data_IF_660584870063
#
_entry.id   IF_660584870063
#
_cell.length_a   1.000
_cell.length_b   1.000
_cell.length_c   1.000
_cell.angle_alpha   90.00
_cell.angle_beta   90.00
_cell.angle_gamma   90.00
#
_symmetry.space_group_name_H-M   'P 1'
#
loop_
_entity.id
_entity.type
_entity.pdbx_description
1 polymer ?
#
# COMPACT_ATOMS: atom_id res chain seq x y z
N UNK A 1 3.65 -35.78 23.21
CA UNK A 1 4.09 -36.44 21.26
C UNK A 1 4.51 -37.64 21.14
N UNK A 2 3.64 -38.20 20.08
CA UNK A 2 3.28 -39.13 19.63
C UNK A 2 4.36 -39.99 18.92
N UNK A 3 4.82 -41.32 19.36
CA UNK A 3 6.71 -41.75 19.30
C UNK A 3 6.40 -42.06 17.70
N UNK A 4 4.93 -42.81 16.90
CA UNK A 4 4.79 -42.68 15.87
C UNK A 4 5.31 -41.70 15.09
N UNK A 5 4.87 -40.22 15.16
CA UNK A 5 5.16 -39.65 14.30
C UNK A 5 6.82 -38.66 14.35
N UNK A 6 7.44 -39.28 15.21
CA UNK A 6 9.00 -38.99 15.32
C UNK A 6 9.72 -40.04 14.63
N UNK A 7 9.65 -41.24 14.53
CA UNK A 7 9.67 -42.28 13.75
C UNK A 7 9.69 -42.20 12.22
N UNK A 8 8.39 -41.34 11.56
CA UNK A 8 8.09 -41.68 10.23
C UNK A 8 8.57 -40.13 9.97
N UNK A 9 9.35 -39.39 10.27
CA UNK A 9 9.93 -38.29 10.28
C UNK A 9 11.34 -38.79 10.45
N UNK A 10 12.17 -39.76 11.01
CA UNK A 10 13.37 -39.87 11.25
C UNK A 10 13.31 -41.19 10.14
N UNK A 11 12.63 -41.88 9.63
CA UNK A 11 12.37 -43.05 8.57
C UNK A 11 12.58 -42.67 7.23
N UNK A 12 11.94 -41.16 6.56
CA UNK A 12 12.29 -40.87 5.80
C UNK A 12 13.63 -40.55 5.05
N UNK A 13 14.95 -40.56 6.27
CA UNK A 13 16.35 -40.18 5.89
C UNK A 13 16.49 -41.67 4.53
N UNK A 14 15.83 -41.44 3.58
CA UNK A 14 16.26 -42.08 2.58
C UNK A 14 17.45 -41.38 2.19
N UNK A 15 18.29 -41.67 1.68
CA UNK A 15 19.74 -41.23 1.30
C UNK A 15 19.40 -41.22 -0.35
N UNK A 16 18.82 -39.85 -0.15
CA UNK A 16 19.11 -38.77 -1.80
C UNK A 16 20.47 -38.93 -1.82
N UNK A 17 20.83 -39.76 -3.24
CA UNK A 17 21.84 -39.36 -4.01
C UNK A 17 21.99 -37.86 -4.37
N UNK A 18 23.23 -37.39 -4.16
CA UNK A 18 23.15 -35.58 -4.35
C UNK A 18 22.82 -35.30 -5.78
N UNK A 19 23.00 -36.66 -6.30
CA UNK A 19 22.47 -35.96 -7.82
C UNK A 19 20.63 -35.84 -7.56
N UNK A 20 20.18 -36.34 -6.78
CA UNK A 20 18.79 -36.79 -7.06
C UNK A 20 18.05 -35.79 -6.08
N UNK A 21 19.15 -34.91 -5.40
CA UNK A 21 18.66 -33.97 -4.71
C UNK A 21 18.48 -32.44 -5.41
N UNK A 22 20.27 -32.79 -6.04
CA UNK A 22 20.07 -31.62 -7.12
C UNK A 22 19.01 -31.46 -8.20
N UNK A 23 18.53 -32.57 -8.72
CA UNK A 23 17.64 -32.70 -9.87
C UNK A 23 15.99 -32.11 -9.26
N UNK A 24 15.52 -32.53 -7.93
CA UNK A 24 14.65 -32.34 -6.93
C UNK A 24 14.39 -31.01 -6.71
N UNK A 25 15.58 -30.14 -6.53
CA UNK A 25 16.43 -28.64 -6.21
C UNK A 25 16.10 -27.98 -7.29
N UNK A 26 16.22 -28.21 -8.47
CA UNK A 26 16.02 -27.87 -9.67
C UNK A 26 14.34 -27.75 -10.15
N UNK A 27 13.88 -28.64 -9.79
CA UNK A 27 12.65 -28.97 -10.28
C UNK A 27 11.66 -28.03 -9.45
N UNK A 28 11.77 -28.67 -8.14
CA UNK A 28 11.06 -27.50 -7.03
C UNK A 28 11.08 -26.12 -7.65
N UNK A 29 12.66 -25.39 -7.60
CA UNK A 29 12.81 -23.96 -8.04
C UNK A 29 11.99 -23.50 -9.24
N UNK A 30 11.77 -24.60 -10.58
CA UNK A 30 11.35 -24.47 -11.44
C UNK A 30 9.84 -24.42 -11.51
N UNK A 31 8.93 -25.18 -10.57
CA UNK A 31 7.77 -25.04 -9.94
C UNK A 31 7.78 -24.17 -9.30
N UNK A 32 8.62 -23.25 -8.58
CA UNK A 32 8.50 -21.91 -7.58
C UNK A 32 7.83 -20.63 -8.97
N UNK A 33 9.10 -20.88 -10.10
CA UNK A 33 9.02 -19.84 -10.51
C UNK A 33 8.13 -19.97 -11.41
N UNK A 34 7.87 -20.79 -12.15
CA UNK A 34 6.46 -20.68 -12.57
C UNK A 34 5.10 -20.73 -12.05
N UNK A 35 5.08 -20.57 -10.85
CA UNK A 35 4.18 -20.34 -9.76
C UNK A 35 4.26 -18.80 -9.33
N UNK A 36 4.76 -17.97 -9.36
CA UNK A 36 5.49 -16.65 -9.51
C UNK A 36 4.73 -15.88 -10.73
N UNK A 37 5.40 -16.73 -11.96
CA UNK A 37 5.09 -16.29 -13.21
C UNK A 37 3.42 -16.05 -13.29
N UNK A 38 2.98 -17.58 -13.01
CA UNK A 38 1.12 -17.56 -12.98
C UNK A 38 0.58 -16.47 -12.17
N UNK A 39 1.09 -16.32 -10.92
CA UNK A 39 0.68 -15.29 -9.84
C UNK A 39 0.60 -13.38 -10.66
N UNK A 40 1.69 -13.45 -11.07
CA UNK A 40 1.85 -12.35 -12.09
C UNK A 40 1.09 -12.35 -13.17
N UNK A 41 0.86 -13.22 -13.94
CA UNK A 41 -0.25 -12.87 -15.04
C UNK A 41 -2.06 -12.84 -14.22
N UNK A 42 -2.06 -13.77 -13.14
CA UNK A 42 -3.57 -13.38 -12.57
C UNK A 42 -3.54 -11.99 -12.27
N UNK A 43 -2.73 -11.66 -11.44
CA UNK A 43 -2.40 -10.24 -10.72
C UNK A 43 -2.79 -9.45 -11.98
N UNK A 44 -2.19 -9.36 -13.39
CA UNK A 44 -2.47 -8.54 -14.29
C UNK A 44 -3.70 -8.87 -15.20
N UNK A 45 -4.45 -10.39 -14.81
CA UNK A 45 -5.30 -10.42 -15.90
C UNK A 45 -6.58 -9.68 -15.48
N UNK A 46 -6.67 -9.99 -13.44
CA UNK A 46 -7.82 -8.83 -12.80
C UNK A 46 -7.41 -7.46 -13.02
N UNK A 47 -5.97 -6.82 -12.87
CA UNK A 47 -5.52 -5.41 -13.29
C UNK A 47 -5.97 -4.68 -14.80
N UNK A 48 -5.90 -5.99 -15.96
CA UNK A 48 -6.59 -5.40 -16.87
C UNK A 48 -8.17 -5.28 -16.81
N UNK A 49 -8.90 -6.42 -16.17
CA UNK A 49 -10.47 -5.96 -16.02
C UNK A 49 -10.95 -4.89 -15.65
N UNK A 50 -9.58 -4.06 -14.47
CA UNK A 50 -10.04 -3.20 -14.14
C UNK A 50 -9.65 -1.99 -14.72
N UNK A 51 -8.56 -2.08 -15.68
CA UNK A 51 -7.41 -0.67 -15.78
C UNK A 51 -8.39 -0.15 -16.85
N UNK A 52 -9.63 -0.87 -17.73
CA UNK A 52 -10.47 0.09 -18.52
C UNK A 52 -10.81 0.84 -18.45
N UNK A 53 -11.21 1.31 -16.53
CA UNK A 53 -11.78 2.14 -16.19
C UNK A 53 -10.46 3.71 -15.95
N UNK A 54 -9.37 3.37 -15.66
CA UNK A 54 -8.49 3.84 -15.28
C UNK A 54 -7.27 4.36 -15.88
N UNK A 55 -7.27 3.45 -16.94
CA UNK A 55 -6.20 4.34 -18.36
C UNK A 55 -6.14 5.55 -18.85
N UNK A 56 -7.09 6.72 -18.16
CA UNK A 56 -7.14 7.64 -18.50
C UNK A 56 -6.45 8.42 -17.84
N UNK A 57 -6.23 8.04 -16.18
CA UNK A 57 -5.36 8.57 -15.08
C UNK A 57 -4.18 8.40 -15.18
N UNK A 58 -3.67 7.30 -15.34
CA UNK A 58 -2.06 6.98 -16.30
C UNK A 58 -1.46 8.10 -16.92
N UNK A 59 -2.81 7.79 -18.07
CA UNK A 59 -1.67 9.39 -19.06
C UNK A 59 -1.49 10.84 -18.54
N UNK A 60 -2.36 11.29 -17.43
CA UNK A 60 -2.14 12.49 -16.84
C UNK A 60 -1.07 12.04 -15.71
N UNK A 61 -0.81 11.68 -14.92
CA UNK A 61 0.34 11.15 -14.40
C UNK A 61 1.79 11.28 -15.38
N UNK A 62 1.91 10.92 -16.03
CA UNK A 62 3.19 10.73 -16.83
C UNK A 62 3.36 11.91 -17.44
N UNK A 63 2.15 13.08 -18.25
CA UNK A 63 2.73 14.38 -18.81
C UNK A 63 2.90 15.42 -17.17
N UNK A 64 2.53 14.68 -16.25
CA UNK A 64 2.68 15.95 -15.25
C UNK A 64 4.22 16.07 -14.09
N UNK A 65 4.64 14.72 -14.78
CA UNK A 65 5.55 14.04 -13.84
C UNK A 65 7.06 15.40 -15.14
N UNK A 66 6.52 14.99 -16.11
CA UNK A 66 7.66 15.52 -17.39
C UNK A 66 7.52 17.41 -17.50
N UNK A 67 6.69 18.17 -16.64
CA UNK A 67 6.49 19.26 -16.33
C UNK A 67 7.02 19.68 -15.23
N UNK A 68 6.77 18.93 -14.18
CA UNK A 68 7.94 19.19 -13.09
C UNK A 68 9.21 19.71 -13.21
N UNK A 69 10.17 18.19 -14.25
CA UNK A 69 11.20 17.85 -14.61
C UNK A 69 11.86 19.55 -15.16
N UNK A 70 11.04 19.85 -16.18
CA UNK A 70 11.55 21.05 -17.19
C UNK A 70 11.24 22.50 -16.04
N UNK A 71 10.59 22.97 -15.12
CA UNK A 71 10.40 23.76 -14.13
C UNK A 71 11.46 23.93 -12.97
N UNK A 72 12.52 23.21 -12.83
CA UNK A 72 13.20 23.19 -11.96
C UNK A 72 14.75 23.35 -12.67
N UNK A 73 15.04 23.55 -13.79
CA UNK A 73 16.49 23.78 -14.26
C UNK A 73 16.07 25.46 -14.39
N UNK A 74 14.71 26.24 -14.48
CA UNK A 74 15.33 27.51 -14.75
C UNK A 74 15.45 28.63 -13.83
N UNK A 75 15.07 28.52 -12.81
CA UNK A 75 15.52 29.65 -11.29
C UNK A 75 15.65 29.29 -10.20
N UNK A 76 17.21 29.96 -9.77
CA UNK A 76 17.88 29.35 -8.44
C UNK A 76 17.36 30.80 -8.04
N UNK A 77 16.73 30.89 -6.82
CA UNK A 77 17.00 32.52 -6.23
C UNK A 77 15.13 32.94 -6.33
N UNK A 78 13.89 32.39 -5.53
CA UNK A 78 13.02 32.96 -4.90
C UNK A 78 12.42 32.55 -3.92
N UNK A 79 12.96 32.66 -2.22
CA UNK A 79 12.03 32.19 -1.28
C UNK A 79 10.93 32.89 -1.04
N UNK A 80 9.63 32.25 -1.66
CA UNK A 80 8.49 32.44 -2.29
C UNK A 80 8.11 30.85 -0.40
N UNK A 81 7.37 31.18 0.96
CA UNK A 81 6.85 29.99 0.59
C UNK A 81 6.07 29.32 0.03
N UNK A 82 6.74 28.62 0.04
CA UNK A 82 6.25 27.50 -1.32
C UNK A 82 5.51 26.89 -0.45
N UNK A 83 4.20 27.13 -0.76
CA UNK A 83 2.85 26.34 -0.49
C UNK A 83 3.40 23.97 -0.68
N UNK A 84 3.95 23.65 0.58
CA UNK A 84 4.50 22.50 0.40
C UNK A 84 3.36 21.82 -0.15
N UNK A 85 3.22 21.08 -0.86
CA UNK A 85 2.48 20.15 -1.63
C UNK A 85 1.84 18.90 -0.33
N UNK A 86 0.85 19.32 -0.24
CA UNK A 86 0.15 18.49 1.03
C UNK A 86 0.68 16.93 0.37
N UNK A 87 0.91 16.13 1.22
CA UNK A 87 1.59 14.73 1.18
C UNK A 87 0.28 13.93 1.07
N UNK A 88 0.43 12.37 0.00
CA UNK A 88 -0.75 11.78 -0.24
C UNK A 88 -1.07 11.70 0.94
N UNK A 89 -2.19 11.77 1.81
CA UNK A 89 -2.02 11.78 3.41
C UNK A 89 -2.77 13.22 3.73
N UNK A 90 -2.62 14.19 3.46
CA UNK A 90 -3.57 15.07 3.95
C UNK A 90 -4.79 14.55 4.33
N UNK A 91 -5.40 14.17 5.50
CA UNK A 91 -6.61 14.46 5.17
C UNK A 91 -7.38 15.30 4.33
N UNK A 92 -8.71 14.93 4.07
CA UNK A 92 -8.89 15.75 2.97
C UNK A 92 -10.13 16.96 3.11
N UNK A 93 -10.74 17.24 2.52
CA UNK A 93 -11.31 18.74 2.93
C UNK A 93 -12.43 18.38 4.14
N UNK A 94 -11.88 18.10 5.36
CA UNK A 94 -13.09 18.16 6.45
C UNK A 94 -13.85 19.07 6.44
N UNK A 95 -15.20 19.14 5.99
CA UNK A 95 -16.31 19.65 6.33
C UNK A 95 -17.05 20.16 7.27
N UNK A 96 -16.60 21.70 8.11
CA UNK A 96 -16.60 22.43 9.40
C UNK A 96 -17.65 22.98 9.26
N UNK A 97 -18.66 22.50 10.08
CA UNK A 97 -20.56 23.14 9.85
C UNK A 97 -20.57 24.20 11.45
N UNK A 98 -20.16 25.17 11.17
CA UNK A 98 -19.49 26.46 12.92
C UNK A 98 -18.79 25.99 13.48
N UNK A 99 -17.93 24.70 13.85
CA UNK A 99 -17.43 24.57 14.61
C UNK A 99 -15.96 25.60 14.41
N UNK A 100 -14.93 25.83 15.46
CA UNK A 100 -13.66 26.78 14.45
C UNK A 100 -12.81 25.68 14.46
N UNK A 101 -11.63 26.05 14.01
CA UNK A 101 -10.60 24.75 13.58
C UNK A 101 -10.02 24.13 14.67
N UNK A 102 -9.84 24.71 15.94
CA UNK A 102 -9.22 24.44 17.11
C UNK A 102 -10.63 23.77 17.81
N UNK A 103 -11.28 23.47 17.85
CA UNK A 103 -12.47 22.79 18.68
C UNK A 103 -12.84 21.78 17.74
N UNK A 104 -12.60 21.69 16.47
CA UNK A 104 -12.73 20.47 15.36
C UNK A 104 -10.93 19.79 15.77
N UNK A 105 -10.18 20.12 15.97
CA UNK A 105 -9.02 19.27 16.03
C UNK A 105 -8.96 18.71 17.77
N UNK A 106 -9.54 19.51 18.66
CA UNK A 106 -9.63 18.45 20.21
C UNK A 106 -11.15 17.41 19.59
N UNK A 107 -12.07 17.73 18.60
CA UNK A 107 -13.15 16.62 18.51
C UNK A 107 -12.60 15.50 18.17
N UNK A 108 -11.34 16.03 17.48
CA UNK A 108 -10.81 14.71 16.34
C UNK A 108 -9.80 13.92 17.44
N UNK A 109 -9.02 14.41 18.15
CA UNK A 109 -7.85 14.06 19.16
C UNK A 109 -9.33 13.07 20.37
N UNK A 110 -10.54 13.39 20.63
CA UNK A 110 -11.26 13.07 21.78
C UNK A 110 -11.93 11.67 21.01
N UNK A 111 -11.69 11.64 19.65
CA UNK A 111 -12.49 10.33 19.16
C UNK A 111 -11.05 9.61 18.91
N UNK A 112 -10.44 10.25 18.64
CA UNK A 112 -9.17 8.87 18.48
C UNK A 112 -8.57 8.23 19.41
N UNK A 113 -8.54 9.16 20.86
CA UNK A 113 -8.63 8.41 21.95
C UNK A 113 -9.56 7.36 22.72
N UNK A 114 -10.72 7.88 22.28
CA UNK A 114 -11.95 6.66 22.72
C UNK A 114 -12.03 5.18 21.62
N UNK A 115 -11.31 5.76 20.54
CA UNK A 115 -11.29 4.34 19.42
C UNK A 115 -10.19 3.39 19.36
N UNK A 116 -8.99 4.01 20.60
CA UNK A 116 -7.68 4.07 20.48
C UNK A 116 -7.29 3.22 19.50
N UNK A 117 -7.28 4.69 18.38
CA UNK A 117 -6.78 4.46 16.70
C UNK A 117 -6.13 5.55 16.58
N UNK A 118 -4.80 5.27 15.59
CA UNK A 118 -3.76 6.62 15.32
C UNK A 118 -4.87 7.36 14.80
N UNK A 119 -4.51 8.57 14.65
CA UNK A 119 -5.12 9.90 13.72
C UNK A 119 -5.36 9.68 12.07
N UNK A 120 -3.95 8.89 11.69
CA UNK A 120 -3.85 8.48 11.00
C UNK A 120 -4.50 7.37 9.90
N UNK A 121 -5.44 6.78 10.98
CA UNK A 121 -6.09 5.66 10.62
C UNK A 121 -8.12 6.54 10.63
N UNK A 122 -7.71 7.20 10.70
CA UNK A 122 -9.47 7.93 11.26
C UNK A 122 -9.70 9.19 10.39
N UNK A 123 -10.41 8.93 9.44
CA UNK A 123 -11.13 9.72 8.07
C UNK A 123 -12.42 10.68 8.94
N UNK A 124 -12.07 12.44 9.51
CA UNK A 124 -13.31 12.45 9.76
C UNK A 124 -14.14 13.56 8.55
N UNK A 125 -14.92 13.09 8.35
CA UNK A 125 -15.91 13.21 6.82
C UNK A 125 -16.58 14.52 6.87
N UNK A 126 -17.33 14.79 8.63
CA UNK A 126 -17.37 16.08 9.15
C UNK A 126 -18.23 16.39 10.45
N UNK A 127 -17.95 17.99 11.28
CA UNK A 127 -18.11 18.15 12.22
C UNK A 127 -19.46 19.15 12.04
N UNK A 128 -20.18 18.89 12.87
CA UNK A 128 -21.29 20.27 13.03
C UNK A 128 -22.19 20.11 14.53
N UNK A 129 -22.13 21.25 14.85
CA UNK A 129 -22.92 21.38 15.49
C UNK A 129 -24.37 20.84 15.83
N UNK A 130 -24.80 20.07 16.79
CA UNK A 130 -25.85 19.58 16.91
C UNK A 130 -27.25 20.80 17.70
N UNK A 131 -27.87 21.42 16.75
CA UNK A 131 -28.94 22.34 17.33
C UNK A 131 -30.29 21.38 17.74
N UNK A 132 -30.29 21.57 18.99
CA UNK A 132 -31.55 20.65 19.80
C UNK A 132 -32.80 21.85 19.52
#
# INVERSE_FOLDING_TARGET
MNPVFLSQVSASGEKLSIGDAFITAIFGYTVVFVGLVILMCVITAVGSYFKGKDAKAEAEQKASLEAIAKKVEANPLTIVPAEAKKAPGSAGKIKLHSVPDKEAAMIMAIVADAMQKPINELHFISIKEVED
#
